data_IF_510775148101
#
_entry.id   IF_510775148101
#
_cell.length_a   1.000
_cell.length_b   1.000
_cell.length_c   1.000
_cell.angle_alpha   90.00
_cell.angle_beta   90.00
_cell.angle_gamma   90.00
#
_symmetry.space_group_name_H-M   'P 1'
#
loop_
_entity.id
_entity.type
_entity.pdbx_description
1 polymer ?
#
# COMPACT_ATOMS: atom_id res chain seq x y z
N UNK A 1 -26.52 6.20 32.36
CA UNK A 1 -25.51 6.63 31.73
C UNK A 1 -24.25 5.26 32.27
N UNK A 2 -24.46 3.97 31.87
CA UNK A 2 -23.85 2.33 32.30
C UNK A 2 -23.68 1.90 30.53
N UNK A 3 -24.00 2.49 29.72
CA UNK A 3 -24.00 1.18 28.34
C UNK A 3 -22.69 1.16 27.54
N UNK A 4 -21.65 1.60 28.44
CA UNK A 4 -20.38 1.15 27.23
C UNK A 4 -18.61 -0.05 27.90
N UNK A 5 -19.29 -0.25 29.11
CA UNK A 5 -18.47 -1.57 29.47
C UNK A 5 -18.48 -2.83 29.48
N UNK A 6 -19.74 -3.13 28.24
CA UNK A 6 -20.35 -4.41 27.82
C UNK A 6 -19.98 -5.04 26.61
N UNK A 7 -19.29 -4.41 25.72
CA UNK A 7 -18.75 -5.10 24.65
C UNK A 7 -17.04 -5.50 24.41
N UNK A 8 -16.80 -5.53 25.25
CA UNK A 8 -15.40 -6.44 25.82
C UNK A 8 -15.45 -8.25 26.65
N UNK A 9 -16.87 -8.29 27.22
CA UNK A 9 -17.21 -9.11 27.74
C UNK A 9 -17.80 -10.43 26.68
N UNK A 10 -18.61 -10.03 25.43
CA UNK A 10 -19.10 -10.80 24.52
C UNK A 10 -18.39 -11.85 23.80
N UNK A 11 -17.09 -11.37 23.24
CA UNK A 11 -16.25 -11.89 22.56
C UNK A 11 -15.65 -13.26 23.26
N UNK A 12 -15.52 -13.32 24.35
CA UNK A 12 -14.84 -14.37 25.17
C UNK A 12 -15.20 -15.53 25.23
N UNK A 13 -16.19 -15.71 25.06
CA UNK A 13 -17.17 -17.07 25.72
C UNK A 13 -17.52 -18.07 24.61
N UNK A 14 -17.01 -17.79 23.28
CA UNK A 14 -17.67 -18.66 21.87
C UNK A 14 -16.98 -19.40 21.54
N UNK A 15 -15.68 -19.00 21.51
CA UNK A 15 -14.08 -20.06 20.64
C UNK A 15 -13.67 -21.24 21.87
N UNK A 16 -14.52 -21.64 22.45
CA UNK A 16 -14.17 -22.69 23.06
C UNK A 16 -15.62 -23.78 22.84
N UNK A 17 -15.45 -24.62 21.40
CA UNK A 17 -16.21 -25.94 21.02
C UNK A 17 -14.60 -26.07 20.57
N UNK A 18 -13.89 -27.16 20.97
CA UNK A 18 -12.46 -27.92 20.92
C UNK A 18 -12.31 -28.02 19.56
N UNK A 19 -12.33 -27.75 18.49
CA UNK A 19 -11.25 -28.19 17.89
C UNK A 19 -10.79 -27.23 16.52
N UNK A 20 -10.55 -26.10 17.69
CA UNK A 20 -9.58 -25.04 16.56
C UNK A 20 -8.19 -25.12 16.98
N UNK A 21 -7.54 -25.94 18.48
CA UNK A 21 -6.22 -25.67 18.97
C UNK A 21 -5.49 -26.56 18.10
N UNK A 22 -5.83 -27.70 16.39
CA UNK A 22 -4.71 -28.35 16.14
C UNK A 22 -3.68 -27.70 14.92
N UNK A 23 -4.78 -26.27 14.08
CA UNK A 23 -4.14 -26.21 12.92
C UNK A 23 -3.54 -24.86 12.75
N UNK A 24 -2.87 -23.60 14.34
CA UNK A 24 -2.00 -23.17 14.21
C UNK A 24 -1.36 -22.60 15.35
N UNK A 25 -0.13 -23.03 14.46
CA UNK A 25 1.41 -22.62 15.47
C UNK A 25 1.09 -21.74 16.75
N UNK A 26 1.54 -21.78 17.43
CA UNK A 26 1.58 -21.27 18.86
C UNK A 26 1.77 -19.94 18.88
N UNK A 27 3.05 -19.53 17.90
CA UNK A 27 3.58 -17.86 17.16
C UNK A 27 3.05 -17.26 16.94
N UNK A 28 1.94 -18.01 16.11
CA UNK A 28 0.94 -16.75 14.83
C UNK A 28 -0.05 -16.91 15.76
N UNK A 29 -0.90 -17.39 16.92
CA UNK A 29 -1.90 -17.04 17.97
C UNK A 29 -1.27 -15.77 18.60
N UNK A 30 0.19 -15.85 19.24
CA UNK A 30 0.55 -14.43 20.41
C UNK A 30 0.03 -13.44 19.06
N UNK A 31 1.14 -13.43 18.14
CA UNK A 31 1.01 -12.50 17.02
C UNK A 31 -0.58 -12.02 16.85
N UNK A 32 -1.23 -12.84 16.47
CA UNK A 32 -2.54 -12.56 16.15
C UNK A 32 -3.53 -11.90 17.19
N UNK A 33 -3.29 -12.04 18.64
CA UNK A 33 -3.68 -12.06 19.48
C UNK A 33 -3.41 -10.16 20.03
N UNK A 34 -2.24 -9.49 19.72
CA UNK A 34 -1.67 -8.55 19.93
C UNK A 34 -2.20 -7.61 18.58
N UNK A 35 -2.21 -8.13 17.08
CA UNK A 35 -2.59 -7.81 15.81
C UNK A 35 -3.95 -7.18 15.97
N UNK A 36 -5.30 -8.37 16.46
CA UNK A 36 -6.06 -8.03 16.66
C UNK A 36 -7.20 -6.58 16.80
N UNK A 37 -6.85 -6.42 18.26
CA UNK A 37 -7.11 -5.06 18.54
C UNK A 37 -7.20 -3.83 17.74
N UNK A 38 -5.51 -3.88 17.46
CA UNK A 38 -5.30 -2.68 16.63
C UNK A 38 -6.02 -2.82 15.55
N UNK A 39 -5.97 -3.88 14.45
CA UNK A 39 -7.12 -3.98 13.34
C UNK A 39 -8.09 -3.90 13.84
N UNK A 40 -9.14 -3.94 14.95
CA UNK A 40 -10.34 -3.72 15.13
C UNK A 40 -10.75 -2.23 15.11
N UNK A 41 -9.44 -1.60 15.78
CA UNK A 41 -9.58 0.09 15.97
C UNK A 41 -9.62 1.00 14.77
N UNK A 42 -8.69 0.07 13.99
CA UNK A 42 -8.28 0.43 12.16
C UNK A 42 -9.46 0.52 11.71
N UNK A 43 -10.09 -0.62 11.81
CA UNK A 43 -11.78 -0.52 11.80
C UNK A 43 -12.87 0.21 11.92
N UNK A 44 -12.14 0.67 13.37
CA UNK A 44 -13.50 1.62 14.07
C UNK A 44 -13.15 3.15 12.86
N UNK A 45 -11.76 3.26 12.30
CA UNK A 45 -12.14 4.42 11.46
C UNK A 45 -13.07 4.27 10.34
N UNK A 46 -12.94 2.99 9.50
CA UNK A 46 -14.08 2.90 8.64
C UNK A 46 -15.47 3.24 9.03
N UNK A 47 -15.79 3.40 10.30
CA UNK A 47 -17.22 3.30 10.85
C UNK A 47 -17.51 4.87 10.62
N UNK A 48 -16.22 6.21 9.96
CA UNK A 48 -17.24 7.21 9.95
C UNK A 48 -16.92 7.16 8.34
N UNK A 49 -18.26 6.83 7.78
CA UNK A 49 -18.34 7.17 6.28
C UNK A 49 -17.93 8.00 5.64
N UNK A 50 -17.82 8.95 6.30
CA UNK A 50 -17.55 10.50 5.46
C UNK A 50 -16.01 10.42 5.41
N UNK A 51 -15.63 9.99 6.30
CA UNK A 51 -13.49 9.57 6.39
C UNK A 51 -13.29 8.74 4.99
N UNK A 52 -14.08 7.44 4.97
CA UNK A 52 -14.01 6.77 4.10
C UNK A 52 -14.46 7.73 2.53
N UNK A 53 -15.48 7.91 2.27
CA UNK A 53 -15.75 8.66 1.23
C UNK A 53 -14.64 9.81 0.30
N UNK A 54 -13.95 10.55 1.70
CA UNK A 54 -12.85 11.41 1.09
C UNK A 54 -11.45 10.53 0.87
N UNK A 55 -11.19 9.56 1.68
CA UNK A 55 -10.23 8.57 1.69
C UNK A 55 -10.12 7.71 -0.40
N UNK A 56 -11.23 7.69 -0.28
CA UNK A 56 -11.92 6.84 -1.42
C UNK A 56 -11.48 7.97 -2.84
N UNK A 57 -12.18 9.20 -2.58
CA UNK A 57 -12.00 10.29 -3.64
C UNK A 57 -10.82 10.89 -3.83
N UNK A 58 -9.69 10.80 -2.89
CA UNK A 58 -8.49 11.07 -3.01
C UNK A 58 -7.95 9.91 -3.89
N UNK A 59 -8.29 8.96 -3.42
CA UNK A 59 -7.91 7.81 -3.92
C UNK A 59 -8.45 7.56 -5.53
N UNK A 60 -9.63 7.60 -6.18
CA UNK A 60 -10.25 7.83 -7.37
C UNK A 60 -9.50 9.04 -7.95
N UNK A 61 -9.02 10.05 -7.62
CA UNK A 61 -9.04 11.21 -8.26
C UNK A 61 -6.80 11.27 -8.57
N UNK A 62 -6.57 10.30 -7.78
CA UNK A 62 -5.27 9.80 -8.09
C UNK A 62 -4.94 8.60 -9.27
N UNK A 63 -6.09 7.78 -9.53
CA UNK A 63 -6.50 7.16 -9.91
C UNK A 63 -6.73 7.67 -11.98
N UNK A 64 -7.62 8.74 -11.65
CA UNK A 64 -7.96 9.30 -12.93
C UNK A 64 -6.91 10.24 -13.49
N UNK A 65 -5.65 10.97 -12.43
CA UNK A 65 -4.85 11.66 -12.75
C UNK A 65 -4.14 10.60 -13.49
N UNK A 66 -3.76 9.78 -12.70
CA UNK A 66 -2.75 8.89 -13.33
C UNK A 66 -3.16 8.21 -14.78
N UNK A 67 -4.11 8.05 -14.74
CA UNK A 67 -4.84 7.33 -16.19
C UNK A 67 -5.00 8.39 -17.45
N UNK A 68 -4.65 9.86 -17.34
CA UNK A 68 -5.02 10.56 -18.09
C UNK A 68 -3.92 11.05 -18.48
N UNK A 69 -2.22 11.10 -17.51
CA UNK A 69 -1.08 11.21 -17.18
C UNK A 69 -0.08 9.52 -18.56
N UNK A 70 -0.89 8.90 -18.39
CA UNK A 70 -0.89 7.60 -19.48
C UNK A 70 -1.21 8.20 -20.72
N UNK A 71 -2.64 8.66 -20.91
CA UNK A 71 -2.68 8.94 -22.23
C UNK A 71 -1.94 10.13 -22.85
N UNK A 72 -1.87 11.35 -21.95
CA UNK A 72 -1.21 12.48 -22.38
C UNK A 72 0.34 12.21 -23.16
N UNK A 73 0.73 11.45 -22.56
CA UNK A 73 2.00 10.60 -22.97
C UNK A 73 2.15 9.18 -24.16
N UNK A 74 0.61 9.34 -24.30
CA UNK A 74 0.22 7.99 -25.18
C UNK A 74 -0.12 9.11 -26.53
N UNK A 75 -0.20 10.40 -26.35
CA UNK A 75 -0.55 11.24 -27.45
C UNK A 75 1.03 11.43 -27.72
N UNK A 76 2.23 12.16 -26.65
CA UNK A 76 3.09 12.15 -27.46
C UNK A 76 4.21 11.31 -27.65
N UNK A 77 3.82 10.41 -27.80
CA UNK A 77 4.39 9.31 -28.81
C UNK A 77 3.47 8.12 -30.10
N UNK A 78 2.27 9.49 -30.32
CA UNK A 78 1.75 9.14 -31.65
C UNK A 78 1.21 7.89 -31.71
N UNK A 79 0.64 6.84 -30.32
CA UNK A 79 0.28 5.25 -30.42
C UNK A 79 -0.96 5.58 -31.40
N UNK A 80 -1.50 6.43 -31.82
CA UNK A 80 -2.93 6.16 -32.72
C UNK A 80 -4.44 5.40 -31.65
N UNK A 81 -4.36 5.08 -30.41
CA UNK A 81 -5.00 4.31 -29.81
C UNK A 81 -5.97 5.13 -29.04
N UNK A 82 -7.03 4.20 -28.67
CA UNK A 82 -8.27 5.02 -28.46
C UNK A 82 -7.46 5.14 -26.64
N UNK A 83 -8.54 6.68 -25.98
CA UNK A 83 -8.42 7.08 -24.40
C UNK A 83 -8.50 6.03 -23.50
N UNK A 84 -9.93 4.84 -23.95
CA UNK A 84 -10.21 4.22 -23.57
C UNK A 84 -8.92 2.98 -23.17
N UNK A 85 -8.28 2.68 -24.06
CA UNK A 85 -7.13 1.92 -23.74
C UNK A 85 -6.05 2.37 -22.62
N UNK A 86 -6.02 3.21 -22.27
CA UNK A 86 -5.19 3.68 -21.38
C UNK A 86 -5.84 3.61 -19.81
N UNK A 87 -6.90 3.29 -20.17
CA UNK A 87 -8.02 2.83 -18.16
C UNK A 87 -7.27 1.64 -18.83
N UNK A 88 -7.86 0.78 -19.12
CA UNK A 88 -7.45 -0.20 -19.48
C UNK A 88 -5.78 -0.54 -19.10
N UNK A 89 -4.95 -0.21 -19.61
CA UNK A 89 -3.68 0.20 -19.39
C UNK A 89 -3.69 0.27 -17.98
N UNK A 90 -4.44 1.41 -17.34
CA UNK A 90 -3.76 1.85 -15.61
C UNK A 90 -4.35 0.38 -15.01
N UNK A 91 -5.97 -0.23 -15.22
CA UNK A 91 -6.32 -1.47 -14.56
C UNK A 91 -5.08 -2.40 -14.52
N UNK A 92 -4.51 -2.50 -15.98
CA UNK A 92 -3.91 -3.48 -16.18
C UNK A 92 -2.79 -3.69 -15.13
N UNK A 93 -2.14 -2.74 -15.13
CA UNK A 93 -0.46 -1.94 -14.71
C UNK A 93 -0.83 -2.24 -13.06
N UNK A 94 -2.32 -1.57 -12.75
CA UNK A 94 -2.24 -1.66 -11.37
C UNK A 94 -2.54 -3.02 -10.74
N UNK A 95 -3.25 -4.33 -11.12
CA UNK A 95 -3.32 -5.19 -11.14
C UNK A 95 -1.82 -6.54 -11.12
N UNK A 96 -1.03 -6.06 -12.28
CA UNK A 96 0.28 -6.42 -12.04
C UNK A 96 1.06 -5.90 -11.00
N UNK A 97 1.12 -4.73 -10.60
CA UNK A 97 2.21 -4.30 -9.87
C UNK A 97 1.88 -4.94 -8.59
N UNK A 98 0.91 -5.55 -8.21
CA UNK A 98 0.46 -6.49 -7.16
C UNK A 98 1.88 -7.58 -6.89
N UNK A 99 2.05 -8.15 -7.98
CA UNK A 99 2.89 -9.03 -7.84
C UNK A 99 4.48 -8.64 -8.15
N UNK A 100 5.26 -8.67 -6.79
CA UNK A 100 6.40 -8.54 -6.68
C UNK A 100 7.62 -9.35 -7.71
N UNK A 101 7.53 -9.25 -9.44
CA UNK A 101 8.20 -10.67 -10.07
C UNK A 101 9.44 -10.06 -9.76
N UNK A 102 9.62 -8.79 -9.90
CA UNK A 102 11.41 -7.99 -10.71
C UNK A 102 11.14 -6.74 -9.51
N UNK A 103 12.66 -6.64 -9.49
CA UNK A 103 12.96 -5.27 -8.82
C UNK A 103 12.35 -4.31 -9.67
N UNK A 104 11.26 -3.82 -8.35
CA UNK A 104 11.13 -2.10 -9.35
C UNK A 104 10.14 -2.59 -10.47
N UNK A 105 9.38 -4.00 -10.63
CA UNK A 105 8.30 -4.32 -11.74
C UNK A 105 9.51 -4.11 -13.09
N UNK A 106 10.88 -4.02 -13.41
CA UNK A 106 11.15 -3.71 -14.62
C UNK A 106 11.28 -4.87 -15.12
N UNK A 107 10.75 -4.79 -16.98
CA UNK A 107 10.09 -6.00 -17.40
C UNK A 107 8.88 -6.12 -17.36
N UNK A 108 8.16 -6.92 -16.24
CA UNK A 108 6.64 -6.85 -16.26
C UNK A 108 5.53 -5.73 -16.51
N UNK A 109 6.87 -4.44 -16.08
CA UNK A 109 5.55 -2.83 -16.63
C UNK A 109 5.42 -2.77 -18.17
N UNK A 110 6.85 -3.04 -18.60
CA UNK A 110 7.15 -2.73 -20.50
C UNK A 110 6.20 -4.21 -21.12
N UNK A 111 6.42 -5.43 -20.32
CA UNK A 111 5.25 -6.36 -20.93
C UNK A 111 3.73 -6.12 -21.02
N UNK A 112 3.27 -5.79 -19.77
CA UNK A 112 1.96 -5.30 -19.71
C UNK A 112 1.61 -4.55 -20.65
N UNK A 113 2.10 -3.31 -20.78
CA UNK A 113 2.28 -1.91 -21.52
C UNK A 113 2.06 -2.33 -23.20
N UNK A 114 3.18 -2.94 -23.41
CA UNK A 114 3.19 -3.83 -24.77
C UNK A 114 2.27 -4.73 -25.27
N UNK A 115 1.90 -5.45 -24.36
CA UNK A 115 0.75 -6.36 -24.50
C UNK A 115 -0.81 -5.40 -24.92
N UNK A 116 -1.24 -4.70 -23.89
CA UNK A 116 -2.17 -3.84 -23.88
C UNK A 116 -2.21 -3.03 -25.30
N UNK A 117 -1.24 -2.26 -25.33
CA UNK A 117 -1.05 -1.50 -26.11
C UNK A 117 -1.27 -1.61 -27.36
N UNK A 118 -0.48 -3.29 -28.01
CA UNK A 118 -0.11 -3.97 -29.50
C UNK A 118 -2.10 -4.50 -29.45
N UNK A 119 -2.40 -4.41 -28.57
CA UNK A 119 -3.78 -5.03 -28.70
C UNK A 119 -4.76 -4.44 -29.18
N UNK A 120 -4.36 -2.97 -28.70
CA UNK A 120 -5.37 -1.95 -29.04
C UNK A 120 -4.83 -1.10 -30.26
N UNK A 121 -3.69 -2.00 -31.06
CA UNK A 121 -3.59 -1.70 -32.94
C UNK A 121 -1.95 -0.56 -32.56
N UNK A 122 -1.73 -0.66 -31.43
CA UNK A 122 -0.41 0.28 -31.27
C UNK A 122 0.76 -1.07 -32.26
N UNK A 123 2.02 -0.28 -32.49
CA UNK A 123 3.32 -1.03 -33.08
C UNK A 123 4.01 -1.29 -31.77
N UNK A 124 4.44 -2.06 -31.57
CA UNK A 124 5.40 -3.19 -29.96
C UNK A 124 6.14 -2.54 -29.94
N UNK A 125 6.98 -1.57 -31.33
CA UNK A 125 8.48 -0.99 -30.61
C UNK A 125 8.13 0.65 -29.88
N UNK A 126 7.17 0.95 -30.85
CA UNK A 126 6.38 2.65 -29.85
C UNK A 126 6.12 2.09 -28.47
N UNK A 127 5.18 1.15 -28.31
CA UNK A 127 4.88 0.58 -27.38
C UNK A 127 5.79 0.09 -26.48
N UNK A 128 6.56 -0.22 -26.59
CA UNK A 128 8.05 -0.78 -25.80
C UNK A 128 8.43 1.03 -25.26
N UNK A 129 9.04 1.98 -26.42
CA UNK A 129 9.10 2.90 -26.33
C UNK A 129 8.35 3.61 -25.17
N UNK A 130 7.12 3.82 -25.43
CA UNK A 130 6.41 4.74 -24.43
C UNK A 130 6.77 3.57 -22.80
N UNK A 131 5.85 2.60 -22.58
CA UNK A 131 6.07 2.19 -21.61
C UNK A 131 7.80 2.31 -21.14
N UNK A 132 8.93 2.23 -21.15
CA UNK A 132 10.02 2.55 -20.77
C UNK A 132 10.09 3.63 -20.21
N UNK A 133 9.89 4.81 -21.31
CA UNK A 133 9.02 6.32 -20.63
C UNK A 133 8.95 6.90 -19.30
N UNK A 134 7.50 6.14 -19.70
CA UNK A 134 6.18 6.49 -18.85
C UNK A 134 7.02 6.07 -17.68
N UNK A 135 7.61 4.70 -17.43
CA UNK A 135 8.28 4.18 -16.11
C UNK A 135 9.22 4.87 -15.64
N UNK A 136 10.46 4.91 -16.27
CA UNK A 136 11.23 5.93 -15.58
C UNK A 136 11.17 7.43 -15.42
N UNK A 137 9.80 8.22 -15.90
CA UNK A 137 9.78 9.26 -15.92
C UNK A 137 9.07 8.93 -14.36
N UNK A 138 8.03 8.21 -14.33
CA UNK A 138 6.81 8.45 -13.17
C UNK A 138 8.18 7.90 -12.10
N UNK A 139 9.06 7.42 -11.94
CA UNK A 139 10.11 6.83 -10.57
C UNK A 139 10.84 8.10 -10.77
N UNK A 140 11.40 8.72 -11.76
CA UNK A 140 12.22 10.07 -12.11
C UNK A 140 11.24 11.03 -11.49
N UNK A 141 10.20 11.33 -11.11
CA UNK A 141 9.62 12.21 -10.44
C UNK A 141 9.12 11.53 -9.10
N UNK A 142 8.66 10.74 -8.95
CA UNK A 142 8.84 10.13 -7.32
C UNK A 142 10.15 10.32 -6.18
N UNK A 143 11.74 9.84 -7.65
CA UNK A 143 12.66 10.49 -6.27
C UNK A 143 12.90 12.03 -6.15
N UNK A 144 12.50 12.74 -7.52
CA UNK A 144 13.18 14.29 -7.27
C UNK A 144 11.34 14.66 -6.14
N UNK A 145 10.55 14.26 -6.15
CA UNK A 145 9.70 14.53 -4.76
C UNK A 145 9.89 14.13 -3.43
N UNK A 146 10.89 12.74 -3.11
CA UNK A 146 11.31 12.42 -2.19
C UNK A 146 12.64 13.37 -1.59
N UNK A 147 13.68 13.61 -2.87
CA UNK A 147 14.38 14.61 -2.89
C UNK A 147 14.42 15.85 -2.22
N UNK A 148 13.29 16.87 -2.76
CA UNK A 148 12.92 17.75 -2.16
C UNK A 148 12.22 17.58 -1.01
N UNK A 149 11.96 16.60 -0.52
CA UNK A 149 10.81 16.55 0.55
C UNK A 149 12.48 16.32 1.92
N UNK A 150 13.45 15.32 1.86
CA UNK A 150 14.36 15.27 2.44
C UNK A 150 14.95 16.72 2.64
N UNK A 151 14.99 17.38 1.55
CA UNK A 151 16.13 18.59 1.63
C UNK A 151 15.27 20.00 2.49
N UNK A 152 14.08 20.28 2.32
CA UNK A 152 13.04 20.79 2.93
C UNK A 152 13.31 19.82 4.32
N UNK A 153 12.77 19.30 4.85
CA UNK A 153 13.24 18.64 6.37
C UNK A 153 14.31 18.81 6.35
N UNK A 154 15.45 19.29 6.06
CA UNK A 154 16.78 19.01 6.57
C UNK A 154 17.55 17.62 7.17
N UNK A 155 16.36 16.90 6.85
CA UNK A 155 17.12 15.41 6.96
C UNK A 155 18.11 14.99 6.82
N UNK A 156 19.49 14.65 6.83
CA UNK A 156 20.32 14.40 6.73
C UNK A 156 20.54 12.77 6.99
N UNK A 157 20.66 11.76 6.17
CA UNK A 157 20.89 10.63 5.97
C UNK A 157 21.17 10.15 7.10
N UNK A 158 22.35 10.14 7.73
CA UNK A 158 22.70 9.90 8.88
C UNK A 158 22.21 10.39 10.44
N UNK A 159 20.78 10.91 10.30
CA UNK A 159 19.85 11.40 11.48
C UNK A 159 19.01 10.19 11.38
N UNK A 160 18.36 9.69 9.65
CA UNK A 160 17.80 8.70 9.52
C UNK A 160 18.00 7.14 10.33
N UNK A 161 19.33 7.32 10.03
CA UNK A 161 19.61 5.84 10.39
C UNK A 161 20.03 5.98 12.02
N UNK A 162 20.29 7.06 12.38
CA UNK A 162 20.26 7.05 14.02
C UNK A 162 18.87 6.70 14.81
N UNK A 163 18.07 7.09 14.06
CA UNK A 163 16.59 6.56 14.41
C UNK A 163 16.19 5.08 14.09
N UNK A 164 16.04 4.84 13.29
CA UNK A 164 16.21 3.40 12.65
C UNK A 164 17.19 2.39 13.49
N UNK A 165 18.45 2.73 13.69
CA UNK A 165 18.94 2.31 14.72
C UNK A 165 18.01 2.19 16.17
N UNK A 166 17.77 3.02 16.63
CA UNK A 166 17.32 3.17 17.89
C UNK A 166 15.94 2.51 18.04
N UNK A 167 15.16 1.99 16.78
CA UNK A 167 13.83 1.55 16.88
C UNK A 167 14.22 0.03 16.78
N UNK A 168 15.55 -0.39 16.64
CA UNK A 168 16.13 -2.04 16.70
C UNK A 168 16.26 -1.96 17.97
N UNK A 169 16.86 -1.45 18.86
CA UNK A 169 18.11 -1.65 19.81
C UNK A 169 16.91 -1.46 20.86
N UNK A 170 15.89 -1.12 20.49
CA UNK A 170 14.75 -1.21 22.12
C UNK A 170 14.45 -2.56 22.79
N UNK A 171 15.07 -3.60 23.16
CA UNK A 171 14.60 -4.44 23.48
C UNK A 171 12.91 -4.41 23.71
N UNK A 172 12.33 -5.30 23.19
CA UNK A 172 11.42 -5.69 23.46
C UNK A 172 11.05 -6.35 25.32
N UNK A 173 10.79 -5.03 26.15
CA UNK A 173 10.37 -5.43 27.26
C UNK A 173 8.94 -5.50 27.98
N UNK A 174 8.55 -6.51 27.26
CA UNK A 174 7.16 -7.50 27.11
C UNK A 174 7.08 -8.03 28.30
N UNK A 175 7.78 -7.40 29.89
CA UNK A 175 7.56 -7.61 31.01
C UNK A 175 6.30 -6.98 31.09
N UNK A 176 5.58 -7.71 31.97
CA UNK A 176 3.84 -7.32 32.94
C UNK A 176 4.27 -6.21 33.51
N UNK A 177 3.92 -5.51 33.45
CA UNK A 177 3.88 -4.00 34.66
C UNK A 177 3.03 -4.05 36.08
N UNK A 178 3.83 -5.70 36.59
CA UNK A 178 3.16 -5.15 38.09
C UNK A 178 3.87 -4.38 39.06
N UNK A 179 2.34 -3.73 38.72
CA UNK A 179 2.29 -2.47 39.87
C UNK A 179 2.01 -3.43 41.24
N UNK A 180 2.58 -3.51 42.21
CA UNK A 180 2.46 -3.77 43.30
C UNK A 180 3.41 -3.10 44.21
N UNK A 181 2.11 -2.10 44.86
CA UNK A 181 2.13 -1.16 45.72
C UNK A 181 3.13 -0.29 46.66
N UNK A 182 2.52 0.62 46.92
CA UNK A 182 2.37 1.00 48.69
C UNK A 182 1.45 2.24 48.51
N UNK A 183 0.27 1.84 49.44
CA UNK A 183 0.20 1.77 50.74
C UNK A 183 0.02 2.76 51.40
#
# INVERSE_FOLDING_TARGET
MQLLSWSATYFRRNCQSRDCHRLFPTQVRDGLRDAWPAFLDGLAALRQSRSLLKAFSLHLTEWLMRATTLWLFGISFALGVPASTFLVLTVALSVFTLFPVTFMNIGTYQVVAIEVLHAAGAPRSEAFAYAVTAQALSYLWVALMGLTALWSLQLWPRQVAATVRQATDTPDTGGPRTNTRGV
#
